data_IF_136921605270
#
_entry.id   IF_136921605270
#
_cell.length_a   1.000
_cell.length_b   1.000
_cell.length_c   1.000
_cell.angle_alpha   90.00
_cell.angle_beta   90.00
_cell.angle_gamma   90.00
#
_symmetry.space_group_name_H-M   'P 1'
#
loop_
_entity.id
_entity.type
_entity.pdbx_description
1 polymer ?
#
# COMPACT_ATOMS: atom_id res chain seq x y z
N UNK A 1 2.09 8.01 -5.75
CA UNK A 1 1.90 6.58 -5.45
C UNK A 1 3.39 5.53 -6.40
N UNK A 2 4.27 5.80 -5.76
CA UNK A 2 5.72 5.32 -6.54
C UNK A 2 5.42 3.61 -6.84
N UNK A 3 4.86 2.61 -6.43
CA UNK A 3 4.34 1.00 -6.36
C UNK A 3 3.86 1.19 -7.58
N UNK A 4 2.83 1.45 -7.47
CA UNK A 4 1.81 1.48 -8.44
C UNK A 4 2.32 1.81 -9.82
N UNK A 5 3.24 2.42 -9.58
CA UNK A 5 4.20 2.73 -10.95
C UNK A 5 4.95 1.45 -11.91
N UNK A 6 5.35 0.49 -11.01
CA UNK A 6 6.20 -0.28 -10.96
C UNK A 6 5.50 -1.04 -11.82
N UNK A 7 3.93 -1.10 -12.05
CA UNK A 7 3.41 -2.37 -12.84
C UNK A 7 3.26 -2.09 -14.09
N UNK A 8 4.15 -1.09 -14.34
CA UNK A 8 3.93 -0.59 -16.08
C UNK A 8 5.08 -1.02 -16.66
N UNK A 9 6.37 -1.59 -15.48
CA UNK A 9 7.62 -2.06 -16.23
C UNK A 9 7.75 -3.40 -16.17
N UNK A 10 7.92 -3.99 -17.64
CA UNK A 10 8.64 -5.70 -17.61
C UNK A 10 9.17 -6.17 -16.73
N UNK A 11 8.70 -7.35 -15.86
CA UNK A 11 9.26 -7.55 -15.16
C UNK A 11 8.97 -7.06 -13.46
N UNK A 12 8.31 -6.14 -13.23
CA UNK A 12 7.81 -5.72 -12.07
C UNK A 12 6.81 -5.98 -11.63
N UNK A 13 5.37 -6.75 -12.28
CA UNK A 13 4.26 -7.08 -12.12
C UNK A 13 4.15 -8.65 -10.90
N UNK A 14 5.59 -8.95 -10.97
CA UNK A 14 6.11 -10.04 -9.89
C UNK A 14 6.11 -9.24 -8.36
N UNK A 15 6.95 -8.03 -8.42
CA UNK A 15 7.53 -7.18 -7.77
C UNK A 15 6.75 -6.82 -6.30
N UNK A 16 5.44 -6.41 -6.64
CA UNK A 16 4.39 -6.13 -5.61
C UNK A 16 4.23 -7.41 -5.01
N UNK A 17 4.02 -8.61 -5.64
CA UNK A 17 3.72 -10.05 -5.30
C UNK A 17 4.83 -10.45 -4.37
N UNK A 18 5.65 -10.39 -4.59
CA UNK A 18 6.97 -10.96 -3.80
C UNK A 18 7.07 -10.25 -2.45
N UNK A 19 6.83 -8.64 -2.77
CA UNK A 19 6.98 -7.68 -1.43
C UNK A 19 5.80 -8.17 -0.73
N UNK A 20 4.62 -8.21 -1.07
CA UNK A 20 3.34 -9.13 -0.16
C UNK A 20 3.54 -9.84 0.48
N UNK A 21 3.71 -11.49 -0.18
CA UNK A 21 5.09 -12.08 0.27
C UNK A 21 5.58 -12.28 1.52
N UNK A 22 6.89 -11.15 1.47
CA UNK A 22 7.44 -11.02 2.42
C UNK A 22 7.29 -10.40 3.17
N UNK A 23 6.57 -9.01 3.01
CA UNK A 23 5.54 -8.36 3.93
C UNK A 23 4.40 -9.88 5.38
N UNK A 24 3.92 -10.90 4.30
CA UNK A 24 3.33 -11.94 5.03
C UNK A 24 3.59 -12.93 5.80
N UNK A 25 5.37 -13.14 5.38
CA UNK A 25 5.95 -14.35 5.78
C UNK A 25 6.18 -13.94 7.31
N UNK A 26 5.64 -14.73 8.31
CA UNK A 26 6.20 -15.21 9.26
C UNK A 26 7.56 -15.02 10.13
N UNK A 27 8.30 -15.31 8.89
CA UNK A 27 10.33 -15.19 9.09
C UNK A 27 10.46 -13.88 8.75
N UNK A 28 9.88 -12.98 7.97
CA UNK A 28 10.56 -11.60 7.57
C UNK A 28 10.91 -11.04 8.53
N UNK A 29 10.87 -11.28 9.61
CA UNK A 29 11.71 -10.22 10.83
C UNK A 29 13.27 -10.67 11.03
N UNK A 30 13.07 -11.66 10.72
CA UNK A 30 14.41 -13.00 11.01
C UNK A 30 15.56 -12.56 9.68
N UNK A 31 14.89 -11.77 8.46
CA UNK A 31 15.60 -11.71 7.13
C UNK A 31 16.23 -9.82 7.25
N UNK A 32 15.73 -9.47 7.99
CA UNK A 32 15.96 -7.90 8.09
C UNK A 32 15.17 -7.31 6.82
N UNK A 33 15.00 -7.74 5.88
CA UNK A 33 14.40 -7.00 4.73
C UNK A 33 13.55 -5.53 4.88
N UNK A 34 12.50 -5.83 5.23
CA UNK A 34 12.10 -4.91 6.05
C UNK A 34 12.46 -3.73 6.80
N UNK A 35 13.00 -4.14 8.00
CA UNK A 35 13.79 -3.20 8.88
C UNK A 35 14.56 -2.27 8.27
N UNK A 36 15.32 -2.96 7.27
CA UNK A 36 16.84 -2.52 6.62
C UNK A 36 16.56 -1.86 5.47
N UNK A 37 15.29 -2.12 4.68
CA UNK A 37 15.16 -1.21 3.64
C UNK A 37 13.88 -0.18 3.23
N UNK A 38 13.10 -0.94 4.15
CA UNK A 38 11.55 -0.31 4.44
C UNK A 38 11.24 0.64 5.13
N UNK A 39 11.74 0.37 6.38
CA UNK A 39 11.94 1.52 7.42
C UNK A 39 12.35 2.68 8.13
N UNK A 40 13.54 2.64 6.91
CA UNK A 40 13.29 4.15 6.57
C UNK A 40 12.52 5.11 5.94
N UNK A 41 12.08 4.39 4.92
CA UNK A 41 11.18 4.86 4.09
C UNK A 41 9.94 5.23 4.79
N UNK A 42 9.15 4.47 5.17
CA UNK A 42 8.39 4.36 6.87
C UNK A 42 8.38 5.59 7.25
N UNK A 43 9.50 5.47 7.98
CA UNK A 43 9.62 6.77 9.09
C UNK A 43 9.82 8.36 8.18
N UNK A 44 10.56 8.16 7.19
CA UNK A 44 10.06 9.27 6.34
C UNK A 44 8.60 10.13 6.44
N UNK A 45 8.17 8.43 5.54
CA UNK A 45 6.99 9.17 5.10
C UNK A 45 5.72 9.43 6.40
N UNK A 46 5.90 8.86 7.17
CA UNK A 46 5.14 8.93 8.57
C UNK A 46 5.44 10.56 9.23
N UNK A 47 6.63 10.99 8.98
CA UNK A 47 7.15 11.94 9.83
C UNK A 47 6.49 13.40 8.47
N UNK A 48 6.31 13.15 7.47
CA UNK A 48 5.64 14.03 6.05
C UNK A 48 4.23 13.76 6.36
N UNK A 49 3.53 12.81 6.39
CA UNK A 49 1.91 12.42 7.59
C UNK A 49 1.62 13.38 8.61
N UNK A 50 2.36 13.53 9.34
CA UNK A 50 2.29 14.32 10.76
C UNK A 50 2.20 15.33 10.45
N UNK A 51 3.19 16.20 9.50
CA UNK A 51 3.19 17.67 8.62
C UNK A 51 1.47 17.89 8.69
N UNK A 52 0.97 17.59 7.86
CA UNK A 52 -0.05 17.36 7.44
C UNK A 52 -1.45 16.74 8.15
N UNK A 53 -1.17 16.21 9.29
CA UNK A 53 -2.00 15.78 10.19
C UNK A 53 -1.59 16.12 11.54
N UNK A 54 -1.22 17.62 12.06
CA UNK A 54 -0.48 17.84 12.88
C UNK A 54 -1.67 17.91 14.54
N UNK A 55 -2.93 17.61 14.15
CA UNK A 55 -3.88 17.54 15.36
C UNK A 55 -4.16 15.56 15.43
N UNK A 56 -3.58 14.92 15.10
CA UNK A 56 -3.68 13.31 14.95
C UNK A 56 -2.28 13.24 16.05
N UNK A 57 -2.67 12.24 17.63
CA UNK A 57 -1.74 11.35 17.69
C UNK A 57 -0.66 10.45 16.54
N UNK A 58 0.41 10.40 17.10
CA UNK A 58 1.69 9.67 16.62
C UNK A 58 0.98 8.18 16.14
N UNK A 59 0.65 7.34 17.04
CA UNK A 59 -0.14 5.98 17.26
C UNK A 59 -1.35 6.00 15.72
N UNK A 60 -2.08 7.01 15.74
CA UNK A 60 -3.09 7.32 14.94
C UNK A 60 -2.60 7.66 12.96
N UNK A 61 -1.45 8.29 13.06
CA UNK A 61 -0.62 8.44 12.02
C UNK A 61 0.28 7.05 11.49
N UNK A 62 0.79 6.41 12.61
CA UNK A 62 1.45 5.40 12.08
C UNK A 62 0.47 4.05 11.56
N UNK A 63 -0.54 4.15 12.54
CA UNK A 63 -2.31 3.15 11.88
C UNK A 63 -2.33 3.53 10.51
N UNK A 64 -2.65 5.08 10.04
CA UNK A 64 -3.05 5.77 8.60
C UNK A 64 -1.88 5.17 7.53
N UNK A 65 -0.63 5.11 8.11
CA UNK A 65 0.59 4.82 7.06
C UNK A 65 0.30 3.34 6.96
N UNK A 66 0.11 2.27 8.08
CA UNK A 66 0.23 0.92 8.23
C UNK A 66 -1.59 0.31 7.07
N UNK A 67 -2.00 0.63 7.37
CA UNK A 67 -3.12 0.62 6.12
C UNK A 67 -3.40 1.13 5.14
N UNK A 68 -2.60 2.37 4.98
CA UNK A 68 -2.46 2.81 3.20
C UNK A 68 -1.35 1.66 2.94
N UNK A 69 -0.31 1.13 3.46
CA UNK A 69 0.29 0.13 2.80
C UNK A 69 0.10 -1.25 2.53
N UNK A 70 -1.24 -2.06 3.40
CA UNK A 70 -1.94 -2.72 3.48
C UNK A 70 -2.87 -3.19 2.12
N UNK A 71 -3.48 -1.76 1.97
CA UNK A 71 -4.29 -1.65 1.00
C UNK A 71 -4.02 -1.60 -0.13
N UNK A 72 -2.82 -1.06 -0.10
CA UNK A 72 -1.62 -1.20 -1.62
C UNK A 72 -1.66 -2.43 -2.12
N UNK A 73 -0.79 -3.20 -1.11
CA UNK A 73 0.21 -4.45 -1.27
C UNK A 73 -0.94 -5.38 -1.73
N UNK A 74 -2.58 -5.33 -0.82
CA UNK A 74 -3.76 -6.58 -1.75
C UNK A 74 -3.87 -6.27 -2.50
N UNK A 75 -4.32 -5.03 -3.10
CA UNK A 75 -4.52 -4.32 -4.81
C UNK A 75 -3.45 -4.97 -5.62
N UNK A 76 -2.13 -4.78 -5.09
CA UNK A 76 -0.74 -5.02 -6.15
C UNK A 76 -0.54 -6.99 -5.83
N UNK A 77 -1.12 -7.21 -5.31
CA UNK A 77 -1.19 -8.86 -5.01
C UNK A 77 -2.57 -9.53 -5.64
N UNK A 78 -3.84 -8.83 -6.05
CA UNK A 78 -4.28 -9.12 -6.48
C UNK A 78 -4.29 -9.78 -8.07
N UNK A 79 -4.72 -10.92 -8.27
CA UNK A 79 -4.62 -11.74 -9.23
C UNK A 79 -5.72 -12.24 -9.86
N UNK A 80 -6.98 -11.78 -9.60
CA UNK A 80 -7.83 -11.14 -10.80
C UNK A 80 -9.58 -11.83 -9.64
N UNK A 81 -9.25 -11.28 -8.25
CA UNK A 81 -10.14 -11.81 -7.22
C UNK A 81 -11.73 -10.56 -7.51
N UNK A 82 -10.75 -9.48 -7.67
CA UNK A 82 -11.85 -8.30 -8.06
C UNK A 82 -12.16 -8.25 -9.06
N UNK A 83 -12.17 -8.96 -10.26
CA UNK A 83 -12.87 -9.21 -11.39
C UNK A 83 -13.43 -10.23 -11.37
N UNK A 84 -13.47 -11.19 -10.67
CA UNK A 84 -14.35 -11.77 -10.19
C UNK A 84 -15.67 -11.70 -9.32
N UNK A 85 -15.37 -11.30 -8.29
CA UNK A 85 -16.27 -10.28 -7.53
C UNK A 85 -17.21 -9.64 -8.35
N UNK A 86 -16.57 -9.15 -9.30
CA UNK A 86 -17.45 -7.74 -10.42
C UNK A 86 -18.02 -8.31 -11.42
N UNK A 87 -17.89 -9.38 -11.56
CA UNK A 87 -18.29 -9.74 -13.41
C UNK A 87 -17.65 -9.52 -14.02
N UNK A 88 -16.49 -9.00 -14.13
CA UNK A 88 -15.69 -8.63 -14.90
C UNK A 88 -15.53 -6.85 -15.08
N UNK A 89 -16.70 -6.34 -14.10
CA UNK A 89 -16.84 -4.62 -14.07
C UNK A 89 -15.67 -4.19 -13.68
N UNK A 90 -14.20 -4.43 -12.84
CA UNK A 90 -13.27 -4.21 -12.19
C UNK A 90 -12.27 -4.81 -12.91
N UNK A 91 -11.67 -4.49 -13.78
CA UNK A 91 -10.37 -4.32 -14.32
C UNK A 91 -8.70 -4.27 -13.55
N UNK A 92 -8.59 -5.29 -13.14
CA UNK A 92 -6.94 -5.52 -11.54
C UNK A 92 -6.08 -5.14 -12.70
N UNK A 93 -5.73 -5.30 -13.88
CA UNK A 93 -4.77 -3.94 -14.97
C UNK A 93 -4.91 -3.09 -14.97
N UNK A 94 -6.11 -2.57 -15.04
CA UNK A 94 -6.24 -1.12 -15.07
C UNK A 94 -5.75 -0.06 -13.79
N UNK A 95 -4.62 -0.10 -13.55
CA UNK A 95 -3.82 0.90 -13.07
C UNK A 95 -4.01 2.04 -12.63
N UNK A 96 -4.72 3.03 -13.46
CA UNK A 96 -5.15 4.54 -13.52
C UNK A 96 -6.45 4.02 -12.81
N UNK A 97 -7.43 3.47 -13.43
CA UNK A 97 -9.05 3.22 -13.08
C UNK A 97 -8.73 2.57 -11.25
N UNK A 98 -8.42 2.03 -10.92
CA UNK A 98 -8.03 1.23 -9.58
C UNK A 98 -7.32 2.65 -9.07
N UNK A 99 -6.02 3.67 -9.53
CA UNK A 99 -5.65 4.77 -8.59
C UNK A 99 -6.52 5.62 -8.58
N UNK A 100 -7.36 6.13 -9.22
CA UNK A 100 -8.54 6.80 -9.42
C UNK A 100 -9.83 6.74 -7.97
N UNK A 101 -9.93 5.57 -7.54
CA UNK A 101 -10.59 4.74 -6.70
C UNK A 101 -9.77 4.44 -5.46
N UNK A 102 -8.66 4.22 -5.29
CA UNK A 102 -8.14 4.21 -4.19
C UNK A 102 -7.49 5.56 -3.47
N UNK A 103 -7.13 6.75 -3.97
CA UNK A 103 -6.12 7.52 -3.60
C UNK A 103 -7.07 8.74 -3.16
N UNK A 104 -8.48 8.74 -3.58
CA UNK A 104 -9.23 9.37 -2.91
C UNK A 104 -10.04 9.17 -1.56
N UNK A 105 -10.16 7.49 -1.38
CA UNK A 105 -10.33 6.34 -0.52
C UNK A 105 -9.17 6.43 1.06
N UNK A 106 -8.12 6.79 0.58
CA UNK A 106 -7.16 6.78 1.83
C UNK A 106 -7.01 8.05 2.11
N UNK A 107 -7.40 9.42 1.15
CA UNK A 107 -7.12 10.58 1.77
C UNK A 107 -8.30 10.85 2.81
N UNK A 108 -9.51 10.17 2.32
CA UNK A 108 -10.51 10.85 3.26
C UNK A 108 -10.51 9.93 4.72
N UNK A 109 -9.92 8.02 4.58
CA UNK A 109 -10.04 7.40 5.56
C UNK A 109 -8.62 8.44 6.07
N UNK A 110 -7.61 8.65 5.79
CA UNK A 110 -6.49 9.56 6.90
C UNK A 110 -6.87 10.41 7.54
N UNK A 111 -8.18 11.39 6.64
CA UNK A 111 -8.29 12.93 7.54
C UNK A 111 -9.61 12.45 8.49
N UNK A 112 -9.90 11.14 8.47
CA UNK A 112 -11.14 10.80 9.19
C UNK A 112 -10.78 9.88 10.44
N UNK A 113 -9.11 9.31 10.61
CA UNK A 113 -9.02 9.37 11.74
C UNK A 113 -9.26 9.70 13.16
N UNK A 114 -9.74 8.74 14.10
CA UNK A 114 -10.41 9.32 15.62
C UNK A 114 -9.78 10.88 16.36
#
# INVERSE_FOLDING_TARGET
MPMLMLRRKEGSANYGVLLAREANDPRSAERGIIREIFDPFAKATIALLKTTLPDRSEAEVVWGFQMTIAIMLYIMADSGRVANLSNGACDPEDVEGTMRIIVPLLIKGLRGLP
#
